data_IF_626345766111
#
_entry.id   IF_626345766111
#
_cell.length_a   1.000
_cell.length_b   1.000
_cell.length_c   1.000
_cell.angle_alpha   90.00
_cell.angle_beta   90.00
_cell.angle_gamma   90.00
#
_symmetry.space_group_name_H-M   'P 1'
#
loop_
_entity.id
_entity.type
_entity.pdbx_description
1 polymer ?
#
# COMPACT_ATOMS: atom_id res chain seq x y z
N UNK A 1 2.44 -1.85 -6.69
CA UNK A 1 1.59 -1.69 -6.07
C UNK A 1 0.08 -2.18 -5.43
N UNK A 2 -0.37 -2.04 -4.83
CA UNK A 2 -1.77 -2.50 -4.30
C UNK A 2 -2.89 -1.29 -4.41
N UNK A 3 -4.07 -1.86 -4.73
CA UNK A 3 -5.11 -0.91 -4.28
C UNK A 3 -6.52 -1.42 -3.83
N UNK A 4 -6.44 -2.80 -3.49
CA UNK A 4 -7.36 -3.77 -2.76
C UNK A 4 -6.65 -4.90 -2.24
N UNK A 5 -7.55 -5.37 -1.24
CA UNK A 5 -7.12 -5.90 -0.35
C UNK A 5 -8.31 -7.89 0.01
N UNK A 6 -8.97 -6.99 -1.32
CA UNK A 6 -9.94 -8.65 -1.56
C UNK A 6 -10.08 -8.70 -2.59
N UNK A 7 -10.58 -9.52 -3.48
CA UNK A 7 -10.61 -10.23 -4.97
C UNK A 7 -11.77 -9.31 -5.60
N UNK A 8 -12.84 -9.16 -4.60
CA UNK A 8 -13.97 -8.10 -5.39
C UNK A 8 -13.74 -6.82 -5.71
N UNK A 9 -12.57 -6.11 -4.71
CA UNK A 9 -12.25 -4.68 -4.70
C UNK A 9 -11.52 -4.51 -5.53
N UNK A 10 -10.25 -5.73 -5.77
CA UNK A 10 -9.43 -5.81 -6.79
C UNK A 10 -9.56 -6.03 -8.57
N UNK A 11 -10.86 -6.49 -8.84
CA UNK A 11 -11.62 -6.50 -10.16
C UNK A 11 -12.59 -4.84 -10.17
N UNK A 12 -12.81 -4.93 -9.48
CA UNK A 12 -13.54 -3.02 -9.52
C UNK A 12 -12.83 -2.19 -10.15
N UNK A 13 -11.70 -2.48 -8.79
CA UNK A 13 -10.41 -0.93 -9.44
C UNK A 13 -9.44 -1.02 -10.53
N UNK A 14 -9.25 -2.48 -10.77
CA UNK A 14 -8.12 -2.36 -11.62
C UNK A 14 -8.85 -3.04 -13.07
N UNK A 15 -10.16 -3.52 -13.27
CA UNK A 15 -10.34 -4.26 -14.59
C UNK A 15 -9.24 -4.93 -15.43
N UNK A 16 -8.68 -5.82 -14.72
CA UNK A 16 -7.52 -6.84 -15.23
C UNK A 16 -7.93 -7.50 -16.43
N UNK A 17 -7.48 -7.62 -17.34
CA UNK A 17 -7.41 -8.37 -19.06
C UNK A 17 -7.38 -9.97 -18.31
N UNK A 18 -6.23 -10.13 -17.39
CA UNK A 18 -6.43 -11.36 -17.13
C UNK A 18 -7.83 -11.98 -16.01
N UNK A 19 -8.19 -13.69 -15.88
CA UNK A 19 -9.25 -13.88 -15.47
C UNK A 19 -8.92 -14.14 -14.09
N UNK A 20 -7.55 -14.89 -13.71
CA UNK A 20 -6.84 -15.03 -12.65
C UNK A 20 -5.59 -14.09 -12.17
N UNK A 21 -5.65 -12.80 -12.40
CA UNK A 21 -4.69 -11.95 -11.63
C UNK A 21 -4.75 -11.27 -10.94
N UNK A 22 -6.22 -11.85 -9.83
CA UNK A 22 -5.85 -11.75 -8.29
C UNK A 22 -4.89 -13.10 -7.93
N UNK A 23 -4.97 -14.31 -8.45
CA UNK A 23 -4.09 -15.05 -7.86
C UNK A 23 -2.91 -14.83 -8.84
N UNK A 24 -2.19 -14.31 -9.75
CA UNK A 24 -1.17 -13.47 -9.83
C UNK A 24 -0.45 -12.58 -8.97
N UNK A 25 -1.55 -12.06 -8.47
CA UNK A 25 -1.36 -10.96 -8.01
C UNK A 25 -0.43 -11.42 -6.35
N UNK A 26 -1.21 -12.44 -6.23
CA UNK A 26 -0.23 -13.56 -4.34
C UNK A 26 1.05 -13.79 -4.64
N UNK A 27 1.18 -14.38 -6.17
CA UNK A 27 2.33 -15.14 -6.55
C UNK A 27 3.52 -14.00 -6.35
N UNK A 28 2.96 -12.82 -7.00
CA UNK A 28 4.43 -11.86 -6.49
C UNK A 28 4.15 -11.03 -5.42
N UNK A 29 3.38 -11.30 -4.54
CA UNK A 29 3.59 -10.77 -3.21
C UNK A 29 4.91 -12.29 -2.54
N UNK A 30 4.02 -12.92 -2.90
CA UNK A 30 5.21 -14.39 -2.17
C UNK A 30 6.77 -14.24 -2.82
N UNK A 31 6.55 -13.58 -4.05
CA UNK A 31 8.15 -13.37 -4.73
C UNK A 31 8.95 -12.39 -4.17
N UNK A 32 8.43 -11.03 -3.91
CA UNK A 32 8.58 -9.97 -2.82
C UNK A 32 8.77 -10.22 -1.83
N UNK A 33 8.33 -11.39 -1.00
CA UNK A 33 8.80 -11.99 0.27
C UNK A 33 9.86 -12.47 0.45
N UNK A 34 10.27 -13.02 -0.40
CA UNK A 34 11.73 -13.84 -0.31
C UNK A 34 13.06 -13.01 -1.45
N UNK A 35 12.75 -11.78 -2.39
CA UNK A 35 13.73 -11.34 -3.07
C UNK A 35 14.54 -10.69 -2.07
N UNK A 36 15.58 -10.71 -2.14
CA UNK A 36 17.11 -10.25 -2.16
C UNK A 36 17.24 -9.06 -2.67
N UNK A 37 16.23 -7.83 -2.60
CA UNK A 37 16.74 -6.37 -3.34
C UNK A 37 15.52 -5.44 -1.43
N UNK A 38 15.63 -3.99 -1.63
CA UNK A 38 14.58 -3.73 -1.09
C UNK A 38 13.28 -3.84 -1.19
N UNK A 39 12.11 -3.65 -1.01
CA UNK A 39 10.81 -4.06 -1.49
C UNK A 39 10.29 -2.98 -0.82
N UNK A 40 9.30 -2.26 -1.53
CA UNK A 40 8.24 -0.88 -0.99
C UNK A 40 6.92 -1.96 -1.73
N UNK A 41 5.06 -2.19 -0.73
CA UNK A 41 4.58 -1.94 -1.23
C UNK A 41 3.47 -0.86 -0.89
N UNK A 42 3.50 -0.04 -2.07
CA UNK A 42 2.24 1.13 -2.07
C UNK A 42 0.97 0.98 -1.75
N UNK A 43 0.12 1.29 -0.88
CA UNK A 43 -1.10 0.73 -1.09
C UNK A 43 -1.65 2.43 -1.44
N UNK A 44 -2.72 2.41 -2.22
CA UNK A 44 -3.38 3.30 -2.99
C UNK A 44 -4.79 3.53 -2.05
N UNK A 45 -4.79 4.42 -1.43
CA UNK A 45 -6.40 4.59 -0.77
C UNK A 45 -6.95 5.62 -2.25
N UNK A 46 -8.55 5.02 -2.50
CA UNK A 46 -9.86 5.63 -2.96
C UNK A 46 -10.92 5.85 -2.31
N UNK A 47 -11.26 6.75 -1.75
CA UNK A 47 -12.89 6.93 -1.37
C UNK A 47 -13.55 6.73 -2.00
N UNK A 48 -14.59 5.30 -0.91
CA UNK A 48 -15.46 4.97 -1.81
C UNK A 48 -15.12 3.66 -2.59
N UNK A 49 -13.95 2.98 -2.35
CA UNK A 49 -13.94 2.05 -2.85
C UNK A 49 -12.51 1.34 -1.57
N UNK A 50 -11.94 1.97 -1.07
CA UNK A 50 -11.07 1.08 -0.58
C UNK A 50 -10.59 1.47 0.92
N UNK A 51 -11.11 2.63 1.91
CA UNK A 51 -11.04 3.68 2.63
C UNK A 51 -11.11 3.12 4.04
N UNK A 52 -12.74 1.85 3.75
CA UNK A 52 -13.07 1.85 4.95
C UNK A 52 -12.25 0.63 5.76
N UNK A 53 -12.28 1.42 7.35
CA UNK A 53 -11.36 0.52 8.16
C UNK A 53 -11.91 -0.96 8.31
N UNK A 54 -12.62 -1.30 8.20
CA UNK A 54 -13.06 -2.63 7.90
C UNK A 54 -12.11 -3.48 6.61
N UNK A 55 -11.52 -2.85 5.87
CA UNK A 55 -10.04 -3.73 4.95
C UNK A 55 -9.03 -3.91 5.96
N UNK A 56 -8.91 -2.93 7.18
CA UNK A 56 -7.30 -2.84 7.78
C UNK A 56 -7.01 -4.48 7.59
N UNK A 57 -8.10 -5.17 8.21
CA UNK A 57 -7.26 -6.68 8.63
C UNK A 57 -6.86 -7.32 7.42
N UNK A 58 -7.89 -6.83 6.41
CA UNK A 58 -7.23 -8.00 5.07
C UNK A 58 -5.88 -7.00 4.46
N UNK A 59 -5.87 -6.12 4.42
CA UNK A 59 -5.05 -5.27 4.05
C UNK A 59 -3.32 -5.79 4.94
N UNK A 60 -3.54 -5.67 6.32
CA UNK A 60 -2.75 -6.32 7.27
C UNK A 60 -2.00 -7.97 6.64
N UNK A 61 -3.18 -8.57 6.20
CA UNK A 61 -2.56 -10.03 5.73
C UNK A 61 -1.82 -10.09 4.50
N UNK A 62 -2.35 -8.88 3.53
CA UNK A 62 -1.85 -9.35 2.61
C UNK A 62 -0.41 -8.55 2.83
N UNK A 63 -0.28 -7.80 3.69
CA UNK A 63 1.31 -7.07 3.74
C UNK A 63 2.08 -7.59 4.27
N UNK A 64 1.47 -8.39 5.72
CA UNK A 64 2.65 -9.26 6.41
C UNK A 64 2.74 -10.46 5.25
N UNK A 65 2.11 -11.01 4.62
CA UNK A 65 2.17 -12.13 3.46
C UNK A 65 3.52 -11.59 2.41
N UNK A 66 2.96 -10.45 1.77
CA UNK A 66 4.27 -9.88 0.79
C UNK A 66 5.32 -9.73 1.79
N UNK A 67 5.70 -9.49 3.24
CA UNK A 67 6.76 -8.89 4.20
C UNK A 67 7.67 -7.97 3.24
N UNK A 68 7.44 -7.34 3.32
CA UNK A 68 7.96 -6.19 2.29
C UNK A 68 9.05 -5.20 3.07
N UNK A 69 9.91 -4.72 3.15
CA UNK A 69 10.83 -3.89 3.59
C UNK A 69 10.24 -2.11 4.08
N UNK A 70 9.58 -2.32 3.30
CA UNK A 70 8.54 -0.86 3.77
C UNK A 70 7.41 -1.23 3.00
N UNK A 71 6.36 -0.27 3.66
CA UNK A 71 4.72 -0.32 2.87
C UNK A 71 4.90 1.53 2.93
N UNK A 72 4.18 1.88 1.91
CA UNK A 72 3.92 3.48 1.90
C UNK A 72 2.25 3.38 1.33
N UNK A 73 1.49 3.97 2.58
CA UNK A 73 -0.06 4.39 2.30
C UNK A 73 -0.39 5.60 1.79
N UNK A 74 -0.54 5.79 0.59
CA UNK A 74 -1.13 6.96 -0.11
C UNK A 74 -2.09 7.23 -0.39
N UNK A 75 -2.40 8.48 -0.61
CA UNK A 75 -3.99 9.20 -1.25
C UNK A 75 -3.82 8.62 -2.73
N UNK A 76 -4.85 8.24 -3.15
CA UNK A 76 -5.01 8.46 -4.90
C UNK A 76 -4.91 9.93 -5.04
N UNK A 77 -4.56 10.73 -6.05
CA UNK A 77 -3.96 11.79 -6.45
C UNK A 77 -4.91 11.87 -7.99
N UNK A 78 -5.74 12.93 -7.98
CA UNK A 78 -6.22 12.96 -9.09
C UNK A 78 -5.59 13.91 -10.43
N UNK A 79 -4.80 12.85 -11.04
CA UNK A 79 -3.98 13.10 -12.05
C UNK A 79 -3.70 12.20 -13.51
N UNK A 80 -3.54 12.41 -14.05
CA UNK A 80 -3.30 11.57 -15.46
C UNK A 80 -4.49 10.58 -15.80
N UNK A 81 -4.19 9.42 -16.42
CA UNK A 81 -5.74 8.76 -16.76
C UNK A 81 -6.27 8.11 -16.10
N UNK A 82 -6.28 7.97 -14.50
CA UNK A 82 -7.65 8.10 -13.33
C UNK A 82 -8.53 8.79 -13.54
N UNK A 83 -8.26 10.07 -13.71
CA UNK A 83 -9.19 11.44 -13.93
C UNK A 83 -10.81 10.79 -14.58
N UNK A 84 -10.16 9.70 -15.92
CA UNK A 84 -11.77 9.71 -16.61
C UNK A 84 -12.57 8.64 -15.93
N UNK A 85 -12.01 7.95 -14.81
CA UNK A 85 -12.49 6.86 -14.00
C UNK A 85 -13.00 7.15 -12.55
N UNK A 86 -12.63 8.25 -12.33
CA UNK A 86 -12.25 8.55 -10.52
C UNK A 86 -12.48 10.11 -10.60
N UNK A 87 -13.16 10.45 -9.59
CA UNK A 87 -13.30 12.44 -9.75
C UNK A 87 -12.11 12.18 -8.17
N UNK A 88 -12.36 14.13 -8.35
CA UNK A 88 -11.45 14.48 -7.19
C UNK A 88 -11.63 14.46 -5.64
N UNK A 89 -12.82 14.10 -5.39
CA UNK A 89 -13.48 13.71 -3.98
C UNK A 89 -13.22 12.27 -3.95
N UNK A 90 -12.61 11.53 -4.58
CA UNK A 90 -11.87 10.50 -4.33
C UNK A 90 -10.73 10.47 -3.56
N UNK A 91 -9.94 11.72 -3.61
CA UNK A 91 -8.75 11.57 -2.98
C UNK A 91 -8.95 11.42 -1.18
N UNK A 92 -8.41 11.18 -0.80
CA UNK A 92 -7.98 11.04 0.85
C UNK A 92 -7.45 12.37 1.27
N UNK A 93 -7.99 12.82 2.79
CA UNK A 93 -7.26 13.63 3.23
C UNK A 93 -5.63 13.19 4.20
N UNK A 94 -5.09 13.93 4.31
CA UNK A 94 -3.73 13.54 5.39
C UNK A 94 -4.33 13.20 6.56
N UNK A 95 -5.05 13.18 7.24
CA UNK A 95 -5.57 13.01 8.40
C UNK A 95 -6.53 11.49 8.49
N UNK A 96 -6.85 11.50 7.38
CA UNK A 96 -7.52 10.17 7.27
C UNK A 96 -6.68 8.85 6.99
N UNK A 97 -5.29 9.21 6.00
CA UNK A 97 -4.21 8.11 5.78
C UNK A 97 -3.70 8.45 7.01
N UNK A 98 -3.10 8.83 8.26
CA UNK A 98 -2.88 8.92 9.45
C UNK A 98 -3.16 7.81 10.11
N UNK A 99 -4.82 7.87 10.56
CA UNK A 99 -5.62 7.15 10.95
C UNK A 99 -5.15 5.41 10.71
N UNK A 100 -5.60 5.46 9.10
CA UNK A 100 -5.74 4.63 8.97
C UNK A 100 -4.55 3.60 8.72
N UNK A 101 -3.20 4.38 8.80
CA UNK A 101 -1.30 3.69 8.85
C UNK A 101 -1.30 3.27 10.20
N UNK A 102 -2.53 4.00 11.20
CA UNK A 102 -2.07 3.68 12.98
C UNK A 102 -2.83 2.15 13.33
N UNK A 103 -4.17 1.98 12.39
CA UNK A 103 -5.04 0.71 12.62
C UNK A 103 -4.15 -0.06 11.82
N UNK A 104 -3.86 0.38 10.35
CA UNK A 104 -2.76 -0.94 9.83
C UNK A 104 -1.28 -1.53 10.55
N UNK A 105 -0.45 -0.69 11.60
CA UNK A 105 0.58 -0.51 11.99
C UNK A 105 -0.17 -1.55 12.87
N UNK A 106 -0.94 -1.10 13.70
CA UNK A 106 -0.95 -1.77 15.50
C UNK A 106 -1.83 -3.50 14.81
N UNK A 107 -2.28 -3.91 13.58
CA UNK A 107 -2.56 -5.30 13.22
C UNK A 107 -1.38 -6.03 12.61
N UNK A 108 0.03 -5.24 12.32
CA UNK A 108 1.13 -5.77 11.64
C UNK A 108 2.42 -5.84 12.49
N UNK A 109 2.53 -6.74 13.89
CA UNK A 109 3.75 -6.92 14.62
C UNK A 109 4.51 -6.89 13.92
N UNK A 110 5.82 -5.92 14.40
CA UNK A 110 7.08 -5.69 13.89
C UNK A 110 6.86 -4.50 12.23
N UNK A 111 5.99 -4.36 12.28
CA UNK A 111 5.84 -2.30 11.08
C UNK A 111 5.63 -1.77 12.60
N UNK A 112 6.39 -0.50 11.82
CA UNK A 112 5.72 0.79 12.65
C UNK A 112 6.17 2.06 11.73
N UNK A 113 5.36 3.30 12.28
CA UNK A 113 5.39 4.49 11.33
C UNK A 113 7.04 4.55 11.12
N UNK A 114 7.09 5.36 10.43
CA UNK A 114 9.38 5.40 10.30
C UNK A 114 8.72 7.15 9.65
N UNK A 115 8.12 7.52 8.75
CA UNK A 115 7.89 8.96 8.45
C UNK A 115 6.55 8.96 7.29
N UNK A 116 6.50 10.50 7.00
CA UNK A 116 5.04 10.95 6.39
C UNK A 116 5.49 12.04 5.22
N UNK A 117 4.82 12.31 4.40
CA UNK A 117 4.49 13.67 3.80
C UNK A 117 3.54 13.66 3.44
N UNK A 118 2.82 15.31 3.98
CA UNK A 118 1.49 15.80 3.77
C UNK A 118 1.41 16.68 2.38
N UNK A 119 2.52 16.95 1.60
CA UNK A 119 2.35 17.07 0.58
C UNK A 119 2.10 16.59 -0.62
N UNK A 120 2.41 14.85 -0.27
CA UNK A 120 2.34 13.77 -0.86
C UNK A 120 1.24 13.05 -0.61
N UNK A 121 0.25 13.25 0.81
CA UNK A 121 -0.43 12.41 1.37
C UNK A 121 -0.20 11.53 1.18
N UNK A 122 1.17 10.77 2.14
CA UNK A 122 1.70 9.28 2.56
C UNK A 122 2.26 9.26 3.74
N UNK A 123 1.89 8.37 4.46
CA UNK A 123 2.36 7.64 5.40
C UNK A 123 3.42 6.44 5.06
N UNK A 124 4.96 6.40 5.88
CA UNK A 124 5.41 5.19 5.31
C UNK A 124 5.59 4.51 6.47
N UNK A 125 5.33 2.68 6.48
CA UNK A 125 5.94 2.31 7.69
C UNK A 125 6.56 1.75 6.88
N UNK A 126 8.20 1.36 8.39
CA UNK A 126 8.79 0.20 8.23
C UNK A 126 8.45 -1.00 8.96
N UNK A 127 9.11 -2.08 7.92
CA UNK A 127 9.61 -3.54 8.88
C UNK A 127 10.38 -3.64 9.74
N UNK A 128 10.86 -3.79 11.13
CA UNK A 128 11.73 -3.78 12.01
C UNK A 128 12.48 -5.28 11.58
N UNK A 129 11.71 -6.22 11.55
CA UNK A 129 12.16 -7.68 11.29
C UNK A 129 12.76 -7.88 9.86
N UNK A 130 12.49 -6.76 9.35
CA UNK A 130 13.29 -6.65 7.75
C UNK A 130 14.15 -5.32 7.86
N UNK A 131 14.62 -4.81 8.69
CA UNK A 131 15.12 -3.27 8.24
C UNK A 131 16.03 -3.09 7.39
N UNK A 132 16.17 -2.01 7.23
CA UNK A 132 17.44 -1.96 5.71
C UNK A 132 17.03 -0.07 5.93
N UNK A 133 18.13 0.57 5.43
CA UNK A 133 18.48 1.91 5.50
C UNK A 133 17.59 2.25 4.79
N UNK A 134 16.82 3.51 4.81
CA UNK A 134 15.56 4.33 4.54
C UNK A 134 16.23 4.65 3.30
N UNK A 135 17.51 5.39 2.88
CA UNK A 135 17.91 6.24 2.12
C UNK A 135 18.53 5.48 0.69
N UNK A 136 18.39 5.81 -0.25
CA UNK A 136 18.97 5.17 -1.37
C UNK A 136 20.33 6.23 -2.01
N UNK A 137 21.38 5.48 -2.25
CA UNK A 137 22.51 5.97 -2.43
C UNK A 137 23.66 7.05 -1.71
N UNK A 138 23.42 6.60 -0.67
CA UNK A 138 24.52 7.02 0.52
C UNK A 138 25.56 6.63 0.70
N UNK A 139 25.99 5.20 -0.74
CA UNK A 139 27.30 5.00 -0.64
C UNK A 139 27.71 5.37 -2.24
N UNK A 140 27.70 6.42 -2.76
CA UNK A 140 28.14 6.77 -3.94
C UNK A 140 28.45 8.29 -3.55
N UNK A 141 28.75 8.78 -2.79
CA UNK A 141 29.42 9.73 -2.10
C UNK A 141 31.11 9.75 -2.36
#
# INVERSE_FOLDING_TARGET
>A
STNASNRKTFYRINRPRHKDAWERWWKSLRFLATANTRTVLRMTMIREYNENIDFVNEFAEMMLYGNPHFIEVKSYMHIGMSTERLEKNNMIEMGEIRSFSRELSDKMPGFSIMDESEISRVVVLQNQKRYTDRWIGKYFV
#
